data_IF_159180633167
#
_entry.id   IF_159180633167
#
_cell.length_a   1.000
_cell.length_b   1.000
_cell.length_c   1.000
_cell.angle_alpha   90.00
_cell.angle_beta   90.00
_cell.angle_gamma   90.00
#
_symmetry.space_group_name_H-M   'P 1'
#
loop_
_entity.id
_entity.type
_entity.pdbx_description
1 polymer ?
#
# COMPACT_ATOMS: atom_id res chain seq x y z
N UNK A 1 -2.40 2.66 23.69
CA UNK A 1 -2.01 3.51 22.21
C UNK A 1 -3.21 3.20 21.02
N UNK A 2 -3.87 3.73 19.92
CA UNK A 2 -4.44 3.89 19.64
C UNK A 2 -4.38 3.14 17.89
N UNK A 3 -4.30 2.42 17.74
CA UNK A 3 -4.08 1.82 16.20
C UNK A 3 -4.66 2.90 15.01
N UNK A 4 -3.97 3.83 14.44
CA UNK A 4 -4.98 4.70 13.36
C UNK A 4 -4.27 4.21 11.51
N UNK A 5 -5.36 4.12 11.35
CA UNK A 5 -4.79 3.66 9.59
C UNK A 5 -6.16 4.59 8.94
N UNK A 6 -5.97 4.61 7.72
CA UNK A 6 -7.34 4.94 6.83
C UNK A 6 -8.37 4.13 6.92
N UNK A 7 -9.67 4.25 7.51
CA UNK A 7 -10.52 3.66 6.87
C UNK A 7 -11.47 3.54 6.30
N UNK A 8 -11.82 3.53 5.27
CA UNK A 8 -12.45 4.23 3.55
C UNK A 8 -13.74 3.16 3.60
N UNK A 9 -14.91 3.76 2.95
CA UNK A 9 -16.15 2.65 3.08
C UNK A 9 -16.07 1.32 2.08
N UNK A 10 -14.66 1.35 1.73
CA UNK A 10 -14.27 0.05 0.29
C UNK A 10 -13.21 -0.30 1.10
N UNK A 11 -13.29 -1.60 2.00
CA UNK A 11 -11.95 -2.14 2.36
C UNK A 11 -10.70 -2.03 1.02
N UNK A 12 -10.09 -2.00 1.54
CA UNK A 12 -8.57 -1.98 0.88
C UNK A 12 -6.97 -2.96 1.47
N UNK A 13 -6.56 -3.59 1.04
CA UNK A 13 -5.60 -4.45 1.52
C UNK A 13 -4.63 -3.81 1.97
N UNK A 14 -3.95 -2.39 1.71
CA UNK A 14 -2.90 -2.15 1.87
C UNK A 14 -3.41 -1.15 3.66
N UNK A 15 -4.31 -0.63 3.63
CA UNK A 15 -4.73 -0.19 4.85
C UNK A 15 -5.06 -1.43 5.84
N UNK A 16 -5.75 -2.59 5.50
CA UNK A 16 -6.23 -4.06 5.95
C UNK A 16 -4.85 -4.34 6.48
N UNK A 17 -3.89 -4.16 5.66
CA UNK A 17 -2.55 -4.92 6.68
C UNK A 17 -2.16 -4.51 8.25
N UNK A 18 -2.57 -2.96 8.72
CA UNK A 18 -2.46 -2.82 9.71
C UNK A 18 -2.84 -3.60 10.83
N UNK A 19 -4.46 -4.11 10.56
CA UNK A 19 -5.00 -4.90 11.68
C UNK A 19 -4.81 -6.36 11.76
N UNK A 20 -3.61 -7.04 10.44
CA UNK A 20 -3.30 -8.22 10.29
C UNK A 20 -1.73 -8.09 10.84
N UNK A 21 -0.90 -7.08 10.56
CA UNK A 21 0.51 -7.35 10.89
C UNK A 21 0.82 -7.09 12.40
N UNK A 22 0.20 -5.61 12.90
CA UNK A 22 0.37 -4.95 14.40
C UNK A 22 0.09 -5.88 15.62
N UNK A 23 -1.08 -6.39 15.25
CA UNK A 23 -1.20 -7.63 16.64
C UNK A 23 -0.81 -8.64 16.62
N UNK A 24 0.24 -9.10 15.31
CA UNK A 24 1.09 -10.10 15.65
C UNK A 24 2.26 -9.75 16.16
N UNK A 25 3.25 -8.71 15.46
CA UNK A 25 4.26 -8.19 15.79
C UNK A 25 4.60 -7.46 17.14
N UNK A 26 3.21 -6.61 18.21
CA UNK A 26 2.86 -6.18 19.56
C UNK A 26 3.01 -7.16 20.50
N UNK A 27 3.36 -6.49 21.85
CA UNK A 27 2.86 -7.34 23.03
C UNK A 27 1.12 -7.63 22.86
N UNK A 28 0.92 -8.44 23.82
CA UNK A 28 -0.99 -8.35 23.72
C UNK A 28 -0.88 -7.26 25.13
N UNK A 29 -1.81 -6.64 24.41
CA UNK A 29 -2.52 -5.33 25.04
C UNK A 29 -1.35 -4.10 24.85
N UNK A 30 -0.59 -4.02 23.80
CA UNK A 30 -0.10 -2.98 23.21
C UNK A 30 -0.89 -1.89 22.87
N UNK A 31 -1.43 -2.52 21.85
CA UNK A 31 -2.67 -1.63 21.31
C UNK A 31 -4.12 -1.46 21.73
N UNK A 32 -4.67 -0.18 22.43
CA UNK A 32 -5.75 -0.22 23.00
C UNK A 32 -7.31 0.47 22.73
N UNK A 33 -7.66 1.47 22.63
CA UNK A 33 -8.72 2.37 22.42
C UNK A 33 -8.57 3.54 22.35
N UNK A 34 -7.25 3.74 23.40
CA UNK A 34 -6.66 4.92 23.52
C UNK A 34 -6.66 6.12 22.71
N UNK A 35 -6.91 7.02 22.56
CA UNK A 35 -6.63 7.80 21.32
C UNK A 35 -6.06 9.36 21.68
N UNK A 36 -5.20 9.06 23.42
CA UNK A 36 -4.39 10.09 23.56
C UNK A 36 -2.88 9.94 22.64
N UNK A 37 -2.51 8.29 22.41
CA UNK A 37 -1.78 8.07 21.44
C UNK A 37 -1.98 7.37 20.22
N UNK A 38 -1.83 7.48 19.00
CA UNK A 38 -1.98 6.96 17.90
C UNK A 38 -0.96 6.49 17.07
N UNK A 39 -1.13 4.86 17.34
CA UNK A 39 -0.13 4.39 16.55
C UNK A 39 -0.38 4.33 15.19
N UNK A 40 0.87 4.91 14.06
CA UNK A 40 0.37 5.44 12.65
C UNK A 40 1.55 4.33 11.94
N UNK A 41 1.09 3.33 11.43
CA UNK A 41 2.21 2.07 10.69
C UNK A 41 1.71 2.33 9.52
N UNK A 42 1.55 1.31 8.69
CA UNK A 42 1.30 1.06 7.44
C UNK A 42 0.22 2.44 6.92
N UNK A 43 0.34 3.32 5.72
CA UNK A 43 -0.13 3.97 5.13
C UNK A 43 0.03 4.97 4.20
N UNK A 44 -0.42 5.55 3.58
CA UNK A 44 0.20 7.40 3.57
C UNK A 44 -0.33 8.21 4.51
N UNK A 45 -0.77 8.70 5.81
CA UNK A 45 -1.21 8.85 6.36
C UNK A 45 -1.23 9.98 7.31
N UNK A 46 0.78 10.08 7.16
CA UNK A 46 1.19 11.83 7.38
C UNK A 46 0.62 12.97 7.18
N UNK A 47 -0.46 13.37 7.80
CA UNK A 47 -1.18 14.80 7.26
C UNK A 47 -1.70 15.91 8.65
N UNK A 48 -1.70 16.92 8.57
CA UNK A 48 -2.18 17.64 9.27
C UNK A 48 -3.69 17.40 10.41
N UNK A 49 -4.40 16.62 9.47
CA UNK A 49 -5.90 15.84 10.66
C UNK A 49 -5.45 15.26 11.80
N UNK A 50 -4.63 15.23 12.37
CA UNK A 50 -4.71 14.18 12.93
C UNK A 50 -4.60 14.71 14.64
N UNK A 51 -5.16 14.62 15.94
CA UNK A 51 -6.09 15.00 16.82
C UNK A 51 -4.41 15.88 17.14
N UNK A 52 -4.25 17.51 17.67
CA UNK A 52 -3.04 18.11 17.74
C UNK A 52 -2.43 17.38 19.32
N UNK A 53 -3.65 17.59 20.26
CA UNK A 53 -3.09 16.81 21.62
C UNK A 53 -2.71 15.39 21.60
N UNK A 54 -2.87 14.54 20.61
CA UNK A 54 -2.70 13.23 20.97
C UNK A 54 -1.48 12.95 20.13
N UNK A 55 -0.08 11.84 21.02
CA UNK A 55 1.10 11.62 20.79
C UNK A 55 0.68 10.87 19.16
N UNK A 56 1.67 10.86 18.31
CA UNK A 56 1.87 10.46 17.00
C UNK A 56 3.05 9.52 16.62
N UNK A 57 3.00 8.43 17.28
CA UNK A 57 4.09 7.42 16.96
C UNK A 57 4.27 6.82 15.57
N UNK A 58 4.42 7.37 14.77
CA UNK A 58 4.90 6.64 13.26
C UNK A 58 6.06 5.66 13.16
N UNK A 59 5.05 5.03 12.20
CA UNK A 59 6.14 3.38 12.64
C UNK A 59 6.07 3.14 10.87
N UNK A 60 6.56 3.71 9.98
CA UNK A 60 6.82 3.22 8.85
C UNK A 60 5.82 3.97 7.73
N UNK A 61 4.81 4.69 8.30
CA UNK A 61 3.99 5.37 7.36
C UNK A 61 4.76 6.07 6.60
N UNK A 62 4.00 6.95 5.59
CA UNK A 62 4.55 7.82 4.51
C UNK A 62 3.77 8.78 4.17
N UNK A 63 3.99 10.20 3.81
CA UNK A 63 3.19 11.68 3.35
C UNK A 63 3.15 10.69 1.78
N UNK A 64 1.79 10.98 1.90
CA UNK A 64 1.10 10.75 0.41
C UNK A 64 0.49 12.43 -0.53
N UNK A 65 0.86 13.78 0.14
CA UNK A 65 0.40 14.37 -0.57
C UNK A 65 -0.92 14.82 -0.62
N UNK A 66 -2.22 14.36 0.13
CA UNK A 66 -3.08 14.50 -0.26
C UNK A 66 -3.83 15.07 0.82
N UNK A 67 -3.01 16.03 1.66
CA UNK A 67 -2.89 17.41 2.52
C UNK A 67 -2.28 17.50 3.00
N UNK A 68 -2.21 18.98 3.67
CA UNK A 68 -0.85 19.64 3.60
C UNK A 68 -0.13 18.73 4.85
N UNK A 69 1.60 18.65 4.89
CA UNK A 69 2.33 18.23 5.76
C UNK A 69 1.72 18.39 6.93
N UNK A 70 2.48 17.45 7.75
CA UNK A 70 2.15 17.90 9.34
C UNK A 70 3.33 18.46 9.43
N UNK A 71 3.65 19.42 11.08
CA UNK A 71 4.32 19.88 11.79
C UNK A 71 4.88 18.85 12.78
N UNK A 72 5.50 18.20 12.14
CA UNK A 72 6.44 16.97 13.41
C UNK A 72 7.09 17.35 14.33
N UNK A 73 7.46 18.79 14.42
CA UNK A 73 8.46 19.49 15.48
C UNK A 73 8.05 19.77 16.56
N UNK A 74 5.89 19.74 16.97
CA UNK A 74 5.54 20.34 17.48
C UNK A 74 5.58 19.86 18.89
N UNK A 75 6.63 18.77 19.08
CA UNK A 75 6.46 17.88 20.14
C UNK A 75 5.72 16.81 20.32
N UNK A 76 4.62 16.68 19.74
CA UNK A 76 3.38 15.83 19.88
C UNK A 76 4.02 14.12 18.66
N UNK A 77 4.98 14.32 17.78
CA UNK A 77 5.46 13.03 16.74
C UNK A 77 6.55 12.50 17.83
N UNK A 78 6.48 11.52 17.51
CA UNK A 78 7.60 9.77 17.96
C UNK A 78 7.75 9.51 16.55
N UNK A 79 8.80 9.97 15.70
CA UNK A 79 9.08 9.38 14.75
C UNK A 79 10.40 8.27 15.11
N UNK A 80 9.41 6.83 15.00
CA UNK A 80 10.91 5.99 14.83
C UNK A 80 11.13 5.80 13.33
N UNK A 81 10.57 5.12 12.28
CA UNK A 81 10.69 5.69 11.14
C UNK A 81 9.78 6.01 9.90
N UNK A 82 10.11 6.55 8.91
CA UNK A 82 9.31 6.56 7.85
C UNK A 82 9.28 5.16 6.46
N UNK A 83 8.10 5.50 5.81
CA UNK A 83 8.22 5.11 4.69
C UNK A 83 9.75 5.17 3.75
N UNK A 84 9.80 6.21 3.22
CA UNK A 84 11.57 6.65 2.63
C UNK A 84 11.31 7.87 2.54
N UNK A 85 13.05 8.32 1.80
CA UNK A 85 13.20 9.43 2.00
C UNK A 85 12.61 10.94 1.60
N UNK A 86 11.72 10.72 0.70
CA UNK A 86 11.05 11.75 0.17
C UNK A 86 10.34 12.32 1.52
N UNK A 87 9.48 11.14 2.11
CA UNK A 87 8.60 11.14 2.89
C UNK A 87 9.78 12.14 4.30
N UNK A 88 10.81 11.74 4.48
CA UNK A 88 11.93 12.07 5.35
C UNK A 88 11.88 14.06 5.12
N UNK A 89 12.80 13.63 4.04
CA UNK A 89 12.97 15.27 3.31
C UNK A 89 11.31 16.03 3.17
N UNK A 90 10.42 15.54 3.13
CA UNK A 90 9.09 16.46 3.02
C UNK A 90 8.85 17.22 4.36
N UNK A 91 8.81 16.38 5.72
CA UNK A 91 8.86 16.12 7.01
C UNK A 91 10.23 16.96 8.08
N UNK A 92 11.07 16.84 7.17
CA UNK A 92 12.60 17.81 7.43
C UNK A 92 13.40 16.97 8.77
N UNK A 93 13.14 15.44 8.44
CA UNK A 93 13.37 14.19 8.92
C UNK A 93 14.62 13.92 8.80
N UNK A 94 15.73 13.70 10.17
CA UNK A 94 16.85 12.83 9.51
C UNK A 94 16.76 12.07 8.70
N UNK A 95 17.58 11.48 7.35
CA UNK A 95 17.78 10.50 6.49
C UNK A 95 17.52 9.56 6.74
N UNK A 96 18.06 8.94 8.26
CA UNK A 96 18.27 7.57 8.97
C UNK A 96 17.03 7.34 9.50
N UNK A 97 15.94 8.55 9.74
CA UNK A 97 14.80 7.70 9.32
C UNK A 97 13.87 6.86 8.44
N UNK A 98 14.35 7.19 7.22
CA UNK A 98 13.86 6.78 6.26
C UNK A 98 14.19 5.25 6.10
N UNK A 99 13.29 4.78 6.23
CA UNK A 99 13.75 2.98 6.57
C UNK A 99 12.93 2.37 5.31
N UNK A 100 11.22 2.01 5.19
CA UNK A 100 10.98 1.25 4.37
C UNK A 100 9.66 1.31 4.69
N UNK A 101 8.57 1.10 4.30
CA UNK A 101 7.46 0.46 4.36
C UNK A 101 7.14 -0.45 5.02
N UNK A 102 6.76 -0.26 6.39
CA UNK A 102 5.86 -1.22 7.35
C UNK A 102 5.84 -2.40 7.13
N UNK A 103 4.85 -2.72 5.50
CA UNK A 103 4.84 -4.38 4.88
C UNK A 103 6.07 -4.81 5.11
N UNK A 104 7.32 -4.42 5.02
CA UNK A 104 8.28 -5.62 5.10
C UNK A 104 8.23 -6.01 6.14
N UNK A 105 7.75 -5.74 7.76
CA UNK A 105 7.72 -6.49 8.68
C UNK A 105 6.81 -8.20 8.46
N UNK A 106 6.06 -8.09 7.45
CA UNK A 106 5.85 -9.31 6.83
C UNK A 106 6.63 -10.93 6.98
N UNK A 107 7.80 -10.16 7.03
CA UNK A 107 9.44 -11.41 6.69
C UNK A 107 9.38 -11.29 7.91
N UNK A 108 9.06 -10.76 9.03
CA UNK A 108 8.97 -11.73 10.51
C UNK A 108 7.69 -12.44 11.03
N UNK A 109 7.02 -12.54 10.21
CA UNK A 109 5.85 -13.20 10.36
C UNK A 109 5.56 -14.66 10.27
N UNK A 110 5.32 -15.53 10.78
CA UNK A 110 4.31 -17.03 10.04
C UNK A 110 2.97 -16.63 9.39
N UNK A 111 3.49 -16.65 7.96
CA UNK A 111 2.33 -16.49 6.51
C UNK A 111 1.67 -17.28 6.21
N UNK A 112 0.07 -17.25 6.00
CA UNK A 112 -0.50 -18.19 5.06
C UNK A 112 -0.03 -19.10 3.86
N UNK A 113 0.03 -20.33 4.03
CA UNK A 113 0.32 -20.82 2.74
C UNK A 113 0.24 -20.38 1.69
N UNK A 114 1.32 -20.53 0.59
CA UNK A 114 0.80 -19.86 -0.85
C UNK A 114 -0.12 -20.64 -1.33
N UNK A 115 -1.06 -19.95 -1.80
CA UNK A 115 -2.49 -20.31 -2.64
C UNK A 115 -2.13 -21.62 -4.16
N UNK A 116 -2.38 -22.39 -4.11
CA UNK A 116 -1.99 -23.27 -5.16
C UNK A 116 -2.35 -22.54 -6.98
N UNK A 117 -1.84 -23.05 -7.56
CA UNK A 117 -2.20 -22.87 -9.37
C UNK A 117 -2.70 -21.29 -9.56
N UNK A 118 -1.83 -20.38 -8.83
CA UNK A 118 -2.29 -19.04 -9.17
C UNK A 118 -1.50 -18.37 -10.33
N UNK A 119 -0.70 -19.03 -10.48
CA UNK A 119 0.24 -18.54 -12.16
C UNK A 119 0.95 -17.17 -12.15
N UNK A 120 0.25 -16.41 -13.25
CA UNK A 120 0.41 -14.83 -13.34
C UNK A 120 -0.99 -14.36 -12.96
N UNK A 121 -0.99 -13.02 -11.85
CA UNK A 121 -1.91 -12.43 -11.02
C UNK A 121 -2.24 -11.13 -11.44
N UNK A 122 -3.57 -10.38 -11.59
CA UNK A 122 -3.15 -9.08 -11.67
C UNK A 122 -4.18 -8.52 -10.58
N UNK A 123 -3.55 -7.67 -9.81
CA UNK A 123 -4.05 -6.95 -8.90
C UNK A 123 -4.09 -5.28 -9.07
N UNK A 124 -5.56 -4.91 -9.35
CA UNK A 124 -6.01 -3.54 -9.43
C UNK A 124 -5.93 -2.63 -8.63
N UNK A 125 -5.82 -1.52 -8.65
CA UNK A 125 -6.29 -0.72 -7.34
C UNK A 125 -7.58 -0.60 -7.01
N UNK A 126 -8.36 -1.01 -5.25
CA UNK A 126 -9.38 -0.83 -5.81
C UNK A 126 -10.61 -0.07 -5.67
N UNK A 127 -9.52 1.11 -6.50
CA UNK A 127 -10.69 2.29 -7.05
C UNK A 127 -11.60 1.94 -8.94
N UNK A 128 -10.05 1.43 -9.14
CA UNK A 128 -10.23 0.81 -10.35
C UNK A 128 -11.07 -0.27 -10.40
N UNK A 129 -10.85 -1.38 -9.31
CA UNK A 129 -11.65 -2.21 -9.52
C UNK A 129 -12.98 -2.20 -9.74
N UNK A 130 -13.41 -1.00 -8.90
CA UNK A 130 -14.56 -0.36 -8.45
C UNK A 130 -15.47 0.01 -10.00
N UNK A 131 -14.29 0.37 -10.72
CA UNK A 131 -14.88 1.70 -11.84
C UNK A 131 -14.77 1.22 -13.21
N UNK A 132 -13.56 -0.46 -13.16
CA UNK A 132 -13.54 -1.41 -14.51
C UNK A 132 -14.14 -2.71 -14.46
N UNK A 133 -14.07 -3.49 -15.69
CA UNK A 133 -14.54 -4.40 -15.97
C UNK A 133 -13.16 -5.31 -15.74
N UNK A 134 -12.37 -5.40 -14.27
CA UNK A 134 -10.84 -6.14 -14.06
C UNK A 134 -11.22 -7.67 -14.43
N UNK A 135 -12.33 -8.09 -13.72
CA UNK A 135 -12.69 -9.68 -13.38
C UNK A 135 -12.74 -10.22 -14.71
N UNK A 136 -12.87 -9.66 -16.11
CA UNK A 136 -13.68 -10.01 -17.41
C UNK A 136 -12.23 -9.60 -18.05
N UNK A 137 -11.80 -8.37 -18.01
CA UNK A 137 -10.37 -8.71 -18.51
C UNK A 137 -9.49 -9.88 -18.29
N UNK A 138 -9.60 -9.91 -16.82
CA UNK A 138 -8.53 -11.19 -16.05
C UNK A 138 -9.03 -12.40 -16.80
N UNK A 139 -9.92 -12.85 -16.34
CA UNK A 139 -10.61 -14.09 -17.39
C UNK A 139 -10.39 -14.20 -18.62
N UNK A 140 -10.39 -13.46 -19.59
CA UNK A 140 -10.00 -13.16 -20.95
C UNK A 140 -8.54 -13.60 -21.30
N UNK A 141 -7.77 -12.86 -20.41
CA UNK A 141 -6.50 -12.84 -20.64
C UNK A 141 -5.76 -14.15 -20.13
N UNK A 142 -6.85 -15.23 -19.20
CA UNK A 142 -6.48 -16.40 -18.87
C UNK A 142 -5.05 -15.52 -17.34
N UNK A 143 -5.56 -14.62 -16.84
CA UNK A 143 -4.61 -14.21 -15.80
C UNK A 143 -5.89 -14.27 -14.53
N UNK A 144 -5.04 -14.55 -13.03
CA UNK A 144 -5.59 -14.47 -11.77
C UNK A 144 -5.70 -13.33 -11.24
N UNK A 145 -7.33 -12.79 -10.95
CA UNK A 145 -7.37 -11.90 -10.28
C UNK A 145 -7.08 -11.77 -9.09
N UNK A 146 -6.24 -10.77 -8.04
CA UNK A 146 -6.33 -10.60 -6.81
C UNK A 146 -7.44 -9.49 -6.69
N UNK A 147 -8.37 -9.86 -5.70
CA UNK A 147 -9.21 -8.43 -5.31
C UNK A 147 -8.29 -7.38 -4.20
N UNK A 148 -8.61 -6.47 -4.38
CA UNK A 148 -7.80 -5.38 -3.41
C UNK A 148 -8.60 -5.31 -2.24
N UNK A 149 -9.52 -5.68 -2.11
CA UNK A 149 -10.91 -5.79 -1.15
C UNK A 149 -11.25 -7.19 -0.02
N UNK A 150 -10.60 -8.18 -0.68
CA UNK A 150 -10.72 -9.33 -0.16
C UNK A 150 -9.82 -9.61 0.92
N UNK A 151 -10.11 -10.20 1.96
CA UNK A 151 -9.63 -11.15 3.36
C UNK A 151 -7.98 -10.99 3.24
N UNK A 152 -7.12 -10.04 4.22
CA UNK A 152 -5.40 -10.14 3.81
C UNK A 152 -5.04 -11.37 4.07
N UNK A 153 -5.33 -12.11 4.29
CA UNK A 153 -4.77 -13.95 4.71
C UNK A 153 -4.74 -14.48 3.41
N UNK A 154 -6.40 -14.21 2.35
CA UNK A 154 -6.45 -14.79 0.88
C UNK A 154 -5.25 -13.91 0.28
N UNK A 155 -5.05 -12.72 0.33
CA UNK A 155 -5.09 -11.75 -0.61
C UNK A 155 -3.12 -12.34 -0.61
N UNK A 156 -2.24 -12.53 1.10
CA UNK A 156 -0.85 -12.86 1.10
C UNK A 156 -0.91 -14.38 0.23
N UNK A 157 -1.51 -15.03 0.54
CA UNK A 157 -1.89 -16.57 0.12
C UNK A 157 -1.31 -16.38 -1.62
N UNK A 158 -2.68 -15.87 -2.16
CA UNK A 158 -2.66 -15.30 -3.76
C UNK A 158 -1.26 -14.71 -4.32
N UNK A 159 -0.68 -13.59 -3.60
CA UNK A 159 0.92 -12.97 -3.71
C UNK A 159 1.35 -13.74 -3.90
N UNK A 160 1.92 -14.90 -2.69
CA UNK A 160 3.12 -15.90 -2.48
C UNK A 160 2.84 -17.02 -3.26
N UNK A 161 1.47 -17.40 -3.73
CA UNK A 161 1.49 -18.70 -4.78
C UNK A 161 1.52 -18.13 -6.27
N UNK A 162 1.53 -16.75 -6.49
CA UNK A 162 1.89 -16.18 -7.68
C UNK A 162 3.34 -16.24 -8.00
N UNK A 163 3.33 -16.94 -9.71
CA UNK A 163 4.58 -17.11 -10.53
C UNK A 163 4.79 -15.33 -10.41
N UNK A 164 4.22 -14.26 -10.95
CA UNK A 164 3.97 -13.22 -11.22
C UNK A 164 2.69 -12.18 -10.58
N UNK A 165 2.98 -10.98 -9.88
CA UNK A 165 2.35 -10.45 -9.83
C UNK A 165 2.60 -9.28 -11.13
N UNK A 166 0.85 -8.62 -11.51
CA UNK A 166 0.91 -7.60 -12.24
C UNK A 166 0.73 -6.48 -11.08
N UNK A 167 0.45 -5.16 -11.18
CA UNK A 167 -0.31 -4.31 -10.07
C UNK A 167 -0.06 -3.19 -10.37
N UNK A 168 -1.24 -2.68 -9.97
CA UNK A 168 -1.48 -1.26 -9.90
C UNK A 168 -1.85 -0.48 -8.28
N UNK A 169 -2.02 -1.33 -7.93
CA UNK A 169 -1.86 -1.14 -5.99
C UNK A 169 -0.55 -1.29 -5.88
N UNK A 170 -0.01 0.08 -4.83
CA UNK A 170 1.59 -0.05 -4.02
C UNK A 170 1.89 -1.08 -3.38
N UNK A 171 0.74 -1.08 -2.21
CA UNK A 171 1.06 -2.42 -1.66
C UNK A 171 0.86 -3.85 -2.02
N UNK A 172 0.80 -4.27 -3.19
CA UNK A 172 0.63 -5.53 -4.10
C UNK A 172 2.21 -5.40 -4.35
N UNK A 173 2.25 -4.52 -4.57
CA UNK A 173 4.30 -4.18 -5.30
C UNK A 173 5.14 -4.68 -4.18
N UNK A 174 4.78 -3.69 -2.36
CA UNK A 174 5.37 -3.62 -1.69
C UNK A 174 5.55 -4.95 -1.30
N UNK A 175 4.25 -5.76 -1.01
CA UNK A 175 3.88 -6.76 -0.46
C UNK A 175 4.68 -8.29 -1.12
N UNK A 176 4.87 -7.93 -3.00
CA UNK A 176 5.17 -8.87 -3.46
C UNK A 176 6.32 -9.02 -3.35
N UNK A 177 7.24 -7.71 -3.41
CA UNK A 177 8.84 -7.66 -3.13
C UNK A 177 9.06 -8.04 -2.20
N UNK A 178 8.56 -7.65 -0.93
CA UNK A 178 8.69 -8.22 0.97
C UNK A 178 8.75 -9.66 0.79
N UNK A 179 8.03 -10.69 -0.06
CA UNK A 179 7.61 -11.72 0.00
C UNK A 179 8.54 -12.98 -0.68
N UNK A 180 9.16 -11.74 -1.79
CA UNK A 180 10.04 -12.42 -3.09
C UNK A 180 9.24 -13.16 -4.23
N UNK A 181 8.01 -12.39 -4.56
CA UNK A 181 7.51 -12.24 -5.32
C UNK A 181 7.30 -11.20 -6.55
N UNK A 182 8.18 -12.27 -7.96
CA UNK A 182 8.35 -11.21 -9.02
C UNK A 182 7.07 -10.58 -9.48
N UNK A 183 7.48 -9.28 -9.49
CA UNK A 183 6.51 -8.21 -9.82
C UNK A 183 6.83 -7.28 -11.07
N UNK A 184 5.23 -6.67 -11.32
CA UNK A 184 5.39 -5.88 -12.19
C UNK A 184 4.60 -4.56 -12.24
N UNK A 185 5.08 -3.72 -11.79
CA UNK A 185 4.08 -2.30 -11.86
C UNK A 185 3.29 -1.86 -13.03
N UNK A 186 2.24 -1.16 -13.02
CA UNK A 186 1.59 -0.55 -13.78
C UNK A 186 1.31 0.98 -13.46
N UNK A 187 1.12 1.76 -13.93
CA UNK A 187 0.64 3.18 -13.70
C UNK A 187 -0.90 3.29 -13.51
N UNK A 188 -1.09 3.97 -12.07
CA UNK A 188 -2.69 3.83 -11.66
C UNK A 188 -3.22 4.45 -12.55
N UNK A 189 -4.20 4.03 -12.99
CA UNK A 189 -5.63 4.77 -13.50
C UNK A 189 -5.69 6.32 -12.92
N UNK A 190 -5.42 6.88 -11.48
CA UNK A 190 -5.51 7.54 -11.01
C UNK A 190 -4.52 8.16 -10.66
N UNK A 191 -4.06 9.50 -11.09
CA UNK A 191 -2.60 10.00 -11.23
C UNK A 191 -2.28 10.18 -9.92
N UNK A 192 -3.16 11.13 -9.08
CA UNK A 192 -2.75 11.23 -7.87
C UNK A 192 -1.52 9.93 -7.04
N UNK A 193 -2.11 8.58 -7.01
CA UNK A 193 -1.52 7.32 -6.48
C UNK A 193 -0.06 7.30 -6.86
N UNK A 194 0.41 8.27 -8.07
CA UNK A 194 2.19 7.80 -8.46
C UNK A 194 3.33 8.03 -7.28
N UNK A 195 3.07 9.40 -6.71
CA UNK A 195 4.31 9.83 -6.01
C UNK A 195 4.80 8.73 -5.24
N UNK A 196 3.51 8.48 -4.39
CA UNK A 196 4.05 7.67 -3.74
C UNK A 196 4.92 6.40 -3.14
N UNK A 197 4.95 5.70 -4.83
CA UNK A 197 5.86 4.90 -4.84
C UNK A 197 7.03 4.91 -5.44
N UNK A 198 7.43 6.20 -5.51
CA UNK A 198 8.88 6.57 -5.88
C UNK A 198 9.43 6.76 -4.19
N UNK A 199 8.62 7.14 -3.19
CA UNK A 199 9.54 7.37 -1.95
C UNK A 199 9.47 5.81 -1.67
N UNK A 200 9.07 4.76 -1.61
CA UNK A 200 9.20 3.53 -1.47
C UNK A 200 10.18 2.86 -2.55
N UNK A 201 10.16 2.90 -3.19
CA UNK A 201 11.63 2.35 -4.40
C UNK A 201 12.78 2.94 -4.00
N UNK A 202 12.98 4.26 -4.28
CA UNK A 202 13.81 4.85 -3.46
C UNK A 202 14.70 4.37 -2.25
N UNK A 203 13.85 3.71 -1.36
CA UNK A 203 14.45 3.51 0.19
C UNK A 203 14.70 2.29 -0.22
N UNK A 204 14.59 1.67 -1.37
CA UNK A 204 14.95 0.34 -1.65
C UNK A 204 16.16 0.65 -2.60
N UNK A 205 16.86 1.43 -3.03
CA UNK A 205 17.62 2.06 -4.23
C UNK A 205 17.00 0.76 -5.38
N UNK A 206 16.19 0.94 -5.09
CA UNK A 206 15.27 0.01 -6.41
C UNK A 206 14.51 1.26 -8.01
N UNK A 207 15.21 0.79 -8.85
CA UNK A 207 14.68 1.43 -10.43
C UNK A 207 13.54 1.17 -10.58
N UNK A 208 12.56 1.87 -10.46
CA UNK A 208 10.77 1.49 -10.83
C UNK A 208 10.93 1.69 -11.92
N UNK A 209 10.40 0.57 -12.44
CA UNK A 209 9.55 0.49 -13.72
C UNK A 209 8.31 0.64 -14.14
N UNK A 210 7.79 1.45 -14.11
CA UNK A 210 6.40 1.03 -14.10
C UNK A 210 5.81 1.46 -15.50
N UNK A 211 4.74 0.02 -16.35
CA UNK A 211 4.07 0.18 -17.70
C UNK A 211 2.74 0.80 -17.64
N UNK A 212 2.28 0.98 -19.10
CA UNK A 212 0.93 2.02 -18.68
C UNK A 212 -0.09 0.65 -18.35
N UNK A 213 -0.99 1.16 -18.22
CA UNK A 213 -1.95 -0.01 -18.09
C UNK A 213 -3.49 1.09 -19.04
N UNK A 214 -3.84 -0.37 -19.81
CA UNK A 214 -5.42 0.23 -20.61
C UNK A 214 -6.92 0.02 -19.74
N UNK A 215 -7.26 1.15 -20.41
CA UNK A 215 -8.51 1.24 -19.07
C UNK A 215 -9.73 -0.01 -19.85
N UNK A 216 -10.45 -0.49 -19.09
CA UNK A 216 -11.53 -1.54 -19.31
C UNK A 216 -12.73 -0.67 -19.81
N UNK A 217 -12.81 0.27 -19.03
CA UNK A 217 -14.19 1.20 -19.19
C UNK A 217 -13.85 2.56 -19.24
N UNK A 218 -15.32 2.77 -20.05
CA UNK A 218 -15.24 4.23 -20.78
C UNK A 218 -15.04 5.33 -19.33
N UNK A 219 -15.67 5.11 -18.40
CA UNK A 219 -15.28 5.63 -16.98
C UNK A 219 -13.41 5.65 -16.52
N UNK A 220 -12.85 4.60 -17.08
CA UNK A 220 -11.79 4.64 -16.68
C UNK A 220 -10.95 5.60 -17.93
N UNK A 221 -11.54 5.34 -18.91
CA UNK A 221 -10.37 5.82 -19.65
C UNK A 221 -11.04 7.65 -19.27
N UNK A 222 -12.11 7.97 -19.45
CA UNK A 222 -12.55 9.77 -18.96
C UNK A 222 -11.66 9.52 -17.62
N UNK A 223 -11.21 9.16 -16.31
CA UNK A 223 -10.95 9.21 -15.19
C UNK A 223 -9.07 9.77 -15.62
N UNK A 224 -8.07 8.72 -16.15
CA UNK A 224 -7.02 8.23 -16.88
C UNK A 224 -6.72 9.94 -17.79
N UNK A 225 -7.79 10.19 -18.37
CA UNK A 225 -7.47 11.68 -18.88
C UNK A 225 -7.87 13.11 -18.25
N UNK A 226 -8.78 13.05 -17.12
CA UNK A 226 -9.27 14.41 -16.41
C UNK A 226 -8.12 14.73 -15.32
N UNK A 227 -7.61 13.29 -14.60
CA UNK A 227 -6.82 13.15 -13.71
C UNK A 227 -7.92 12.82 -12.61
N UNK A 228 -9.26 12.71 -12.59
CA UNK A 228 -10.11 12.36 -12.10
C UNK A 228 -10.45 13.32 -10.69
N UNK A 229 -10.20 14.72 -11.01
CA UNK A 229 -10.57 16.04 -10.32
C UNK A 229 -12.03 16.31 -10.53
N UNK A 230 -12.36 16.01 -11.24
CA UNK A 230 -13.65 15.94 -11.68
C UNK A 230 -14.68 14.88 -12.17
N UNK A 231 -14.10 14.01 -11.07
CA UNK A 231 -15.22 12.91 -11.17
C UNK A 231 -15.95 13.00 -10.04
N UNK A 232 -17.00 13.41 -10.19
CA UNK A 232 -17.83 13.12 -8.97
C UNK A 232 -19.04 12.15 -9.66
N UNK A 233 -19.52 10.81 -8.90
CA UNK A 233 -20.70 10.22 -9.11
C UNK A 233 -22.09 10.54 -9.77
N UNK A 234 -21.63 11.46 -10.72
CA UNK A 234 -22.74 12.16 -11.35
C UNK A 234 -23.32 11.10 -12.80
N UNK A 235 -23.31 11.97 -13.87
CA UNK A 235 -23.27 11.87 -15.23
C UNK A 235 -22.35 10.67 -15.84
N UNK A 236 -21.13 10.95 -15.78
CA UNK A 236 -20.38 10.05 -16.09
C UNK A 236 -20.18 8.32 -15.96
N UNK A 237 -20.52 8.11 -14.86
CA UNK A 237 -20.50 6.97 -13.71
C UNK A 237 -22.31 6.00 -14.63
N UNK A 238 -23.00 7.03 -14.13
CA UNK A 238 -24.38 6.36 -15.46
C UNK A 238 -24.62 5.96 -16.71
N UNK A 239 -23.67 7.30 -17.09
CA UNK A 239 -23.45 7.06 -19.05
C UNK A 239 -22.60 5.70 -19.06
N UNK A 240 -21.29 5.72 -18.26
CA UNK A 240 -20.32 4.34 -18.59
C UNK A 240 -20.86 3.11 -18.27
N UNK A 241 -21.87 3.24 -17.54
CA UNK A 241 -23.15 1.79 -17.02
C UNK A 241 -24.28 1.66 -18.10
N UNK A 242 -24.49 2.68 -18.89
CA UNK A 242 -25.52 2.88 -20.05
C UNK A 242 -25.63 1.53 -21.08
N UNK A 243 -26.87 0.86 -21.53
CA UNK A 243 -26.67 0.19 -22.47
C UNK A 243 -25.75 0.49 -23.52
N UNK A 244 -25.68 1.83 -23.72
CA UNK A 244 -24.91 1.95 -24.81
C UNK A 244 -23.82 2.63 -24.85
N UNK A 245 -23.07 2.55 -23.98
CA UNK A 245 -21.73 2.41 -23.21
C UNK A 245 -21.67 0.47 -23.70
N UNK A 246 -22.34 -0.15 -23.38
CA UNK A 246 -21.83 -1.76 -23.26
C UNK A 246 -20.72 -1.97 -24.65
N UNK A 247 -21.56 -1.51 -26.01
CA UNK A 247 -20.53 -1.85 -26.97
C UNK A 247 -18.68 -1.48 -26.78
N UNK A 248 -18.70 -0.51 -26.21
CA UNK A 248 -17.64 0.23 -26.62
C UNK A 248 -16.65 -0.29 -25.20
N UNK A 249 -17.69 -0.55 -23.47
CA UNK A 249 -16.96 -1.25 -22.72
C UNK A 249 -16.22 -2.86 -22.66
N UNK A 250 -17.36 -3.51 -23.77
CA UNK A 250 -16.56 -4.69 -23.98
C UNK A 250 -15.45 -4.42 -25.12
N UNK A 251 -15.21 -3.55 -25.93
CA UNK A 251 -13.51 -3.14 -26.44
C UNK A 251 -12.67 -3.42 -25.47
N UNK A 252 -12.86 -2.17 -24.95
CA UNK A 252 -11.98 -1.41 -24.21
C UNK A 252 -11.41 -2.85 -23.36
N UNK A 253 -12.30 -3.62 -22.91
CA UNK A 253 -12.46 -4.71 -21.51
C UNK A 253 -11.42 -5.65 -22.59
N UNK A 254 -11.52 -5.85 -23.92
CA UNK A 254 -11.00 -7.16 -24.76
C UNK A 254 -9.55 -6.80 -25.00
N UNK A 255 -9.34 -5.19 -24.94
CA UNK A 255 -7.86 -4.24 -25.27
C UNK A 255 -7.07 -4.83 -24.12
N UNK A 256 -7.64 -4.22 -23.12
CA UNK A 256 -7.53 -4.01 -21.73
C UNK A 256 -6.58 -5.61 -21.54
N UNK A 257 -7.57 -7.15 -21.68
CA UNK A 257 -7.16 -8.34 -21.78
C UNK A 257 -6.12 -9.06 -22.19
N UNK A 258 -5.69 -8.15 -23.73
CA UNK A 258 -4.92 -8.43 -24.35
C UNK A 258 -3.37 -8.26 -24.03
N UNK A 259 -4.03 -6.55 -23.16
CA UNK A 259 -2.59 -5.86 -22.70
C UNK A 259 -1.93 -6.65 -21.58
N UNK A 260 -2.84 -6.86 -20.69
CA UNK A 260 -2.74 -8.23 -19.34
C UNK A 260 -1.45 -9.48 -20.04
N UNK A 261 -2.06 -9.56 -21.10
CA UNK A 261 -1.44 -10.69 -21.74
C UNK A 261 -0.04 -10.64 -22.28
N UNK A 262 0.28 -9.21 -22.78
CA UNK A 262 1.91 -9.00 -22.63
C UNK A 262 2.60 -8.51 -22.35
N UNK A 263 1.74 -7.60 -21.10
CA UNK A 263 2.56 -7.59 -19.85
C UNK A 263 3.01 -8.78 -19.14
N UNK A 264 2.24 -9.88 -19.01
CA UNK A 264 2.48 -11.39 -18.59
C UNK A 264 3.80 -12.04 -19.04
N UNK A 265 4.26 -11.69 -20.11
CA UNK A 265 5.38 -11.84 -20.73
C UNK A 265 6.44 -10.97 -20.42
N UNK A 266 6.26 -10.07 -20.06
CA UNK A 266 7.45 -8.70 -19.72
C UNK A 266 8.26 -9.12 -18.64
N UNK A 267 9.50 -8.58 -18.25
CA UNK A 267 10.44 -9.00 -17.47
C UNK A 267 10.34 -8.58 -16.07
N UNK A 268 9.98 -8.80 -15.04
CA UNK A 268 9.37 -8.54 -13.85
C UNK A 268 10.57 -8.18 -12.90
N UNK A 269 10.28 -7.48 -12.14
CA UNK A 269 11.10 -6.59 -11.13
C UNK A 269 11.17 -7.36 -9.41
N UNK A 270 12.48 -6.99 -9.05
CA UNK A 270 12.10 -7.24 -7.31
C UNK A 270 13.45 -6.29 -6.61
N UNK A 271 13.24 -5.71 -5.71
CA UNK A 271 14.73 -5.14 -5.15
C UNK A 271 15.56 -6.37 -4.78
N UNK A 272 16.83 -5.56 -4.60
CA UNK A 272 18.18 -6.42 -4.64
C UNK A 272 18.00 -7.03 -3.31
N UNK A 273 18.62 -8.16 -3.11
CA UNK A 273 18.20 -9.44 -1.50
C UNK A 273 19.08 -8.78 -0.42
N UNK A 274 20.06 -8.15 -0.97
CA UNK A 274 20.83 -7.20 0.18
C UNK A 274 19.90 -5.80 1.10
N UNK A 275 19.24 -5.25 0.00
CA UNK A 275 18.52 -3.82 0.14
C UNK A 275 17.38 -4.60 0.62
N UNK A 276 16.29 -5.29 0.54
CA UNK A 276 15.35 -6.00 1.21
C UNK A 276 15.42 -6.41 2.67
N UNK A 277 16.28 -7.24 2.64
CA UNK A 277 16.94 -7.72 3.97
C UNK A 277 17.41 -6.25 4.96
N UNK A 278 18.25 -5.55 4.77
CA UNK A 278 18.68 -4.45 5.31
C UNK A 278 17.36 -3.93 6.02
N UNK A 279 16.53 -3.30 4.90
CA UNK A 279 15.58 -2.80 5.72
C UNK A 279 14.75 -3.17 6.51
N UNK A 280 14.50 -5.03 6.19
CA UNK A 280 13.46 -5.46 7.16
C UNK A 280 14.70 -5.46 8.60
N UNK A 281 15.66 -5.71 8.70
CA UNK A 281 16.53 -5.93 9.66
C UNK A 281 16.42 -4.96 10.32
N UNK A 282 16.32 -3.45 10.06
CA UNK A 282 16.61 -1.98 10.46
C UNK A 282 15.09 -1.94 10.85
N UNK A 283 13.88 -2.19 10.38
CA UNK A 283 12.69 -1.96 11.08
C UNK A 283 12.48 -2.56 11.63
N UNK A 284 12.67 -3.97 12.19
CA UNK A 284 12.45 -5.32 12.97
C UNK A 284 13.57 -4.31 14.33
N UNK A 285 14.49 -3.57 14.26
CA UNK A 285 15.29 -3.27 15.31
C UNK A 285 14.54 -2.38 15.49
N UNK A 286 14.30 -1.51 14.95
CA UNK A 286 13.74 0.07 15.18
C UNK A 286 12.00 -0.46 16.20
N UNK A 287 11.53 -1.40 15.70
CA UNK A 287 10.52 -1.89 16.44
C UNK A 287 10.40 -2.34 17.30
N UNK A 288 11.31 -3.20 17.81
CA UNK A 288 12.36 -3.92 18.98
C UNK A 288 12.62 -2.76 20.22
N UNK A 289 13.27 -1.58 19.33
CA UNK A 289 14.08 -0.72 20.61
C UNK A 289 12.58 -0.02 21.35
N UNK A 290 11.65 0.33 20.32
CA UNK A 290 10.44 1.20 20.43
C UNK A 290 10.09 0.16 21.55
N UNK A 291 9.96 -1.31 21.24
CA UNK A 291 9.00 -1.83 22.62
C UNK A 291 9.26 -2.24 24.11
N UNK A 292 11.02 -2.04 23.37
CA UNK A 292 11.54 -1.79 25.09
C UNK A 292 10.99 -0.67 25.63
N UNK A 293 11.36 0.34 25.33
CA UNK A 293 11.20 1.29 25.59
C UNK A 293 9.74 2.18 26.30
N UNK A 294 9.08 1.79 25.57
CA UNK A 294 7.59 1.49 26.34
C UNK A 294 7.84 0.87 26.80
N UNK A 295 7.54 -0.53 27.38
CA UNK A 295 7.35 -1.74 28.33
C UNK A 295 8.51 -1.50 29.45
N UNK A 296 9.35 -0.82 29.41
CA UNK A 296 10.18 -0.03 31.16
C UNK A 296 9.27 0.32 31.96
N UNK A 297 9.43 -0.16 33.02
CA UNK A 297 8.38 0.17 34.30
C UNK A 297 9.04 1.77 34.58
N UNK A 298 8.35 2.34 34.38
CA UNK A 298 8.66 4.09 35.19
C UNK A 298 9.60 3.64 36.53
N UNK A 299 10.85 3.91 36.85
CA UNK A 299 11.68 3.94 37.73
C UNK A 299 11.03 5.07 38.64
N UNK A 300 10.06 5.00 39.49
CA UNK A 300 9.73 6.05 40.46
C UNK A 300 10.90 6.88 41.00
N UNK A 301 11.18 7.75 40.75
CA UNK A 301 12.42 8.47 41.98
C UNK A 301 11.78 8.73 43.36
N UNK A 302 11.58 7.79 43.85
CA UNK A 302 11.68 7.77 45.36
C UNK A 302 12.97 8.81 45.52
N UNK A 303 13.02 10.04 45.23
CA UNK A 303 14.00 11.32 46.47
C UNK A 303 13.28 10.97 47.53
N UNK A 304 13.80 10.27 48.18
CA UNK A 304 14.39 10.45 49.61
C UNK A 304 14.64 11.25 50.11
#
# INVERSE_FOLDING_TARGET
>A
MKLTYYSGPVPNFGDALNTYLWPRLLPHGFLDEDESELFLGIGSILWDQHPKAARKIVMGSGYGGYAAAPDVHDGTWDIVFVRGPRTAATLDLPPDKAICDSAVLLRALDLPAPAENVGIAFMPHYHSFNRGHWAEACRLAGIRLIDPRDDVEKVLAEIRGARMLITEAMHGAIVADALRTPWLAVHPIHPENQAKWLDWAEALDLDLRRQPLRPTSLLELYIGRTGGRRYYEGRATRWSRSGLARPVNRILTHLAAQHLQRLSRSEPQLSRDDRISDAGERAQNALAAFVKAQTRPVLSEVRS
#
